data_IF_128594267852
#
_entry.id   IF_128594267852
#
_cell.length_a   1.000
_cell.length_b   1.000
_cell.length_c   1.000
_cell.angle_alpha   90.00
_cell.angle_beta   90.00
_cell.angle_gamma   90.00
#
_symmetry.space_group_name_H-M   'P 1'
#
loop_
_entity.id
_entity.type
_entity.pdbx_description
1 polymer ?
#
# COMPACT_ATOMS: atom_id res chain seq x y z
N UNK A 1 -83.00 22.79 -47.12
CA UNK A 1 -82.73 22.31 -45.62
C UNK A 1 -81.09 21.84 -45.72
N UNK A 2 -80.61 22.63 -44.76
CA UNK A 2 -78.88 22.04 -44.64
C UNK A 2 -78.53 21.37 -44.16
N UNK A 3 -77.69 20.60 -43.83
CA UNK A 3 -76.81 20.19 -43.19
C UNK A 3 -75.27 19.65 -43.12
N UNK A 4 -74.85 20.92 -41.65
CA UNK A 4 -73.29 21.10 -41.59
C UNK A 4 -72.58 20.01 -41.35
N UNK A 5 -71.97 19.65 -41.88
CA UNK A 5 -70.72 18.35 -41.16
C UNK A 5 -69.68 19.12 -41.04
N UNK A 6 -69.39 18.95 -39.44
CA UNK A 6 -68.17 19.84 -38.57
C UNK A 6 -67.14 18.24 -38.34
N UNK A 7 -66.35 18.63 -39.27
CA UNK A 7 -65.26 18.27 -38.92
C UNK A 7 -64.04 18.36 -37.36
N UNK A 8 -63.61 17.43 -36.65
CA UNK A 8 -63.03 17.81 -35.51
C UNK A 8 -61.98 17.61 -35.69
N UNK A 9 -60.54 18.00 -35.69
CA UNK A 9 -59.19 17.69 -35.82
C UNK A 9 -59.55 17.43 -34.43
N UNK A 10 -58.58 16.21 -34.37
CA UNK A 10 -57.73 15.76 -32.96
C UNK A 10 -56.64 15.63 -33.53
N UNK A 11 -55.67 17.08 -32.28
CA UNK A 11 -54.73 17.31 -31.98
C UNK A 11 -54.12 15.69 -31.34
N UNK A 12 -52.97 14.95 -32.10
CA UNK A 12 -52.07 14.07 -31.10
C UNK A 12 -51.31 14.84 -30.85
N UNK A 13 -51.10 14.74 -29.24
CA UNK A 13 -50.11 15.28 -28.53
C UNK A 13 -48.56 14.05 -28.15
N UNK A 14 -47.95 14.09 -29.36
CA UNK A 14 -46.52 13.01 -28.81
C UNK A 14 -45.99 13.69 -27.60
N UNK A 15 -45.89 13.02 -26.74
CA UNK A 15 -45.40 13.12 -25.40
C UNK A 15 -43.87 12.64 -25.34
N UNK A 16 -42.93 13.37 -25.61
CA UNK A 16 -41.72 13.02 -25.69
C UNK A 16 -41.53 12.72 -23.82
N UNK A 17 -41.29 11.60 -23.39
CA UNK A 17 -40.93 11.11 -22.30
C UNK A 17 -39.02 11.13 -22.52
N UNK A 18 -38.47 12.27 -21.73
CA UNK A 18 -37.52 12.82 -21.80
C UNK A 18 -37.25 11.98 -20.35
N UNK A 19 -36.34 10.39 -20.95
CA UNK A 19 -35.67 10.03 -19.56
C UNK A 19 -34.18 10.51 -19.02
N UNK A 20 -34.39 11.51 -17.74
CA UNK A 20 -33.73 12.50 -17.23
C UNK A 20 -32.51 11.04 -16.77
N UNK A 21 -31.53 10.41 -17.31
CA UNK A 21 -30.14 10.03 -16.33
C UNK A 21 -29.49 10.51 -15.48
N UNK A 22 -30.02 10.96 -14.36
CA UNK A 22 -29.50 11.90 -13.44
C UNK A 22 -28.19 10.57 -13.19
N UNK A 23 -26.88 11.09 -13.78
CA UNK A 23 -25.44 10.84 -13.08
C UNK A 23 -25.41 11.26 -11.82
N UNK A 24 -25.37 9.99 -10.94
CA UNK A 24 -25.15 9.94 -9.81
C UNK A 24 -23.52 10.38 -9.40
N UNK A 25 -23.19 10.98 -9.82
CA UNK A 25 -21.51 11.04 -9.01
C UNK A 25 -21.60 10.26 -7.92
N UNK A 26 -20.40 9.18 -7.91
CA UNK A 26 -20.35 8.42 -6.63
C UNK A 26 -19.80 9.59 -5.69
N UNK A 27 -20.10 10.11 -4.56
CA UNK A 27 -19.43 11.23 -3.53
C UNK A 27 -18.22 10.03 -3.10
N UNK A 28 -17.33 10.91 -3.18
CA UNK A 28 -16.07 10.52 -2.20
C UNK A 28 -15.81 9.91 -1.15
N UNK A 29 -15.32 8.67 -1.38
CA UNK A 29 -15.32 8.23 -0.18
C UNK A 29 -14.92 8.81 0.82
N UNK A 30 -15.97 8.89 1.98
CA UNK A 30 -15.02 10.08 3.26
C UNK A 30 -13.68 9.19 3.81
N UNK A 31 -12.95 10.15 3.95
CA UNK A 31 -11.71 9.43 4.45
C UNK A 31 -11.30 8.75 5.82
N UNK A 32 -10.29 7.84 5.70
CA UNK A 32 -10.70 7.02 7.11
C UNK A 32 -10.32 7.90 7.99
N UNK A 33 -11.74 7.37 9.20
CA UNK A 33 -11.76 8.04 9.72
C UNK A 33 -10.21 8.22 10.94
N UNK A 34 -9.68 9.32 10.88
CA UNK A 34 -8.09 9.19 10.97
C UNK A 34 -6.92 10.03 10.37
N UNK A 35 -7.39 9.78 8.72
CA UNK A 35 -6.39 10.59 8.13
C UNK A 35 -6.90 11.86 8.05
N UNK A 36 -5.87 13.04 8.35
CA UNK A 36 -5.53 14.70 7.80
C UNK A 36 -5.88 14.25 6.37
N UNK A 37 -5.29 13.75 5.43
CA UNK A 37 -5.23 13.94 4.32
C UNK A 37 -5.41 12.49 3.51
N UNK A 38 -5.77 12.61 2.48
CA UNK A 38 -5.74 11.19 1.94
C UNK A 38 -5.22 11.48 0.05
N UNK A 39 -4.25 11.05 -0.41
CA UNK A 39 -4.08 11.36 -1.64
C UNK A 39 -4.24 9.37 -2.87
N UNK A 40 -4.45 9.35 -3.29
CA UNK A 40 -4.79 8.21 -4.76
C UNK A 40 -3.54 8.64 -4.94
N UNK A 41 -2.95 7.86 -4.85
CA UNK A 41 -1.64 7.64 -5.23
C UNK A 41 -1.49 7.01 -7.11
N UNK A 42 -2.36 5.69 -7.10
CA UNK A 42 -2.17 5.33 -7.74
C UNK A 42 -3.51 3.98 -8.19
N UNK A 43 -3.69 3.23 -8.95
CA UNK A 43 -4.62 1.71 -8.62
C UNK A 43 -3.80 0.36 -9.01
N UNK A 44 -4.40 -0.40 -8.58
CA UNK A 44 -4.04 -1.59 -9.16
C UNK A 44 -4.22 -2.16 -10.20
N UNK A 45 -4.04 -3.24 -10.70
CA UNK A 45 -4.71 -3.39 -11.94
C UNK A 45 -5.88 -4.04 -12.68
N UNK A 46 -6.65 -4.58 -11.40
CA UNK A 46 -8.03 -4.46 -11.29
C UNK A 46 -8.98 -2.94 -10.94
N UNK A 47 -8.04 -1.80 -11.08
CA UNK A 47 -8.74 -0.62 -10.93
C UNK A 47 -8.85 -0.29 -9.34
N UNK A 48 -8.63 -0.80 -8.51
CA UNK A 48 -8.61 -0.87 -7.12
C UNK A 48 -7.90 0.81 -6.69
N UNK A 49 -8.48 1.79 -6.00
CA UNK A 49 -7.37 2.88 -5.38
C UNK A 49 -6.24 2.49 -4.84
N UNK A 50 -4.90 2.45 -5.11
CA UNK A 50 -4.37 2.95 -3.53
C UNK A 50 -3.88 4.11 -2.95
N UNK A 51 -4.40 4.38 -1.60
CA UNK A 51 -4.62 5.74 -1.13
C UNK A 51 -3.38 6.03 -0.46
N UNK A 52 -2.50 7.39 0.09
CA UNK A 52 -1.52 7.42 1.15
C UNK A 52 -2.59 8.40 1.41
N UNK A 53 -2.28 7.63 3.14
CA UNK A 53 -2.98 8.58 4.42
C UNK A 53 -1.97 9.06 4.97
N UNK A 54 -2.35 10.46 5.01
CA UNK A 54 -1.27 11.45 6.36
C UNK A 54 -1.95 11.45 7.63
N UNK A 55 -1.16 10.39 8.59
CA UNK A 55 -2.13 10.49 10.04
C UNK A 55 -1.55 11.00 10.61
N UNK A 56 -0.81 12.07 10.63
CA UNK A 56 -0.60 13.71 11.62
C UNK A 56 1.17 13.34 11.46
N UNK A 57 1.71 14.50 12.16
CA UNK A 57 2.73 15.48 12.21
C UNK A 57 3.40 16.27 11.74
N UNK A 58 4.35 16.77 11.21
CA UNK A 58 4.73 18.12 10.92
C UNK A 58 4.67 17.87 8.97
N UNK A 59 5.17 18.80 8.93
CA UNK A 59 5.02 19.57 7.29
C UNK A 59 5.77 17.66 6.26
N UNK A 60 5.38 18.17 5.79
CA UNK A 60 5.77 16.65 4.22
C UNK A 60 7.20 16.67 4.26
N UNK A 61 8.15 15.77 4.16
CA UNK A 61 9.69 15.77 3.75
C UNK A 61 10.03 16.43 5.34
N UNK A 62 9.27 16.13 6.75
CA UNK A 62 9.98 16.43 7.59
C UNK A 62 11.21 15.45 8.12
N UNK A 63 12.34 15.79 8.68
CA UNK A 63 13.49 14.86 9.33
C UNK A 63 13.29 13.49 10.30
N UNK A 64 11.55 13.49 10.43
CA UNK A 64 11.35 12.35 11.54
C UNK A 64 10.08 11.70 11.12
N UNK A 65 10.07 11.89 9.06
CA UNK A 65 8.83 11.05 7.93
C UNK A 65 9.15 10.04 8.44
N UNK A 66 7.80 9.37 8.39
CA UNK A 66 7.68 7.68 8.58
C UNK A 66 6.62 7.28 7.42
N UNK A 67 6.90 6.57 6.52
CA UNK A 67 6.16 5.72 5.84
C UNK A 67 5.85 4.20 6.19
N UNK A 68 4.50 3.86 6.43
CA UNK A 68 4.35 2.32 6.80
C UNK A 68 3.32 1.57 5.36
N UNK A 69 4.22 1.00 4.71
CA UNK A 69 3.35 -0.09 4.03
C UNK A 69 2.80 -0.95 3.97
N UNK A 70 1.33 -1.43 4.15
CA UNK A 70 0.99 -2.79 4.69
C UNK A 70 0.80 -3.63 3.36
N UNK A 71 0.35 -4.64 3.50
CA UNK A 71 0.13 -5.76 2.12
C UNK A 71 0.17 -5.51 0.88
N UNK A 72 2.07 -5.64 1.00
CA UNK A 72 2.54 -5.89 -0.07
C UNK A 72 2.37 -7.36 -1.19
N UNK A 73 2.35 -7.80 -0.36
CA UNK A 73 1.45 -8.98 -0.42
C UNK A 73 0.26 -9.76 0.09
N UNK A 74 -0.80 -9.51 -0.56
CA UNK A 74 -2.01 -10.15 -0.55
C UNK A 74 -2.50 -10.88 0.26
N UNK A 75 -2.09 -12.08 0.46
CA UNK A 75 -2.00 -13.30 1.43
C UNK A 75 -1.25 -13.07 3.12
N UNK A 76 -0.88 -11.53 3.11
CA UNK A 76 -0.16 -11.83 4.67
C UNK A 76 -1.18 -10.09 5.11
N UNK A 77 -2.33 -10.79 5.69
CA UNK A 77 -3.05 -9.70 6.20
C UNK A 77 -3.35 -8.86 7.25
N UNK A 78 -2.01 -9.29 8.09
CA UNK A 78 -1.63 -8.58 9.65
C UNK A 78 -0.97 -6.99 9.35
N UNK A 79 -0.16 -6.87 8.26
CA UNK A 79 0.07 -5.55 7.89
C UNK A 79 -1.43 -4.64 7.49
N UNK A 80 -2.16 -4.78 6.94
CA UNK A 80 -3.72 -3.96 7.03
C UNK A 80 -4.20 -3.59 8.47
N UNK A 81 -3.95 -4.63 9.67
CA UNK A 81 -4.67 -4.45 10.99
C UNK A 81 -3.37 -3.81 11.63
N UNK A 82 -2.13 -3.63 11.78
CA UNK A 82 -1.45 -2.63 11.92
C UNK A 82 -1.33 -1.50 11.35
N UNK A 83 -1.61 -1.24 10.27
CA UNK A 83 -2.13 0.14 9.60
C UNK A 83 -3.26 0.74 10.20
N UNK A 84 -4.69 -0.09 10.33
CA UNK A 84 -5.58 0.33 11.01
C UNK A 84 -5.30 0.53 12.87
N UNK A 85 -4.18 0.23 12.76
CA UNK A 85 -4.51 0.58 14.61
C UNK A 85 -3.30 1.79 14.49
N UNK A 86 -2.53 1.95 13.47
CA UNK A 86 -1.94 3.39 13.74
C UNK A 86 -2.17 4.38 13.28
N UNK A 87 -2.99 4.28 12.36
CA UNK A 87 -4.35 5.05 11.99
C UNK A 87 -5.07 5.92 13.56
N UNK A 88 -6.07 4.74 13.94
CA UNK A 88 -6.21 4.69 15.50
C UNK A 88 -5.52 5.78 16.53
N UNK A 89 -3.98 5.47 16.65
CA UNK A 89 -3.34 5.76 17.71
C UNK A 89 -2.94 7.18 17.23
N UNK A 90 -2.91 7.58 15.83
CA UNK A 90 -1.78 8.85 15.59
C UNK A 90 -0.62 8.68 15.31
N UNK A 91 -0.13 9.79 14.94
CA UNK A 91 1.34 9.72 14.68
C UNK A 91 2.00 9.74 16.23
N UNK A 92 1.68 9.97 17.21
CA UNK A 92 2.61 10.30 18.13
C UNK A 92 2.88 11.90 18.17
N UNK A 93 3.95 12.45 19.21
CA UNK A 93 3.97 13.85 19.32
C UNK A 93 5.32 14.37 18.53
N UNK A 94 5.88 13.32 17.38
CA UNK A 94 6.95 13.40 17.09
C UNK A 94 7.58 13.37 15.62
N UNK A 95 6.40 11.91 15.27
CA UNK A 95 6.47 11.74 13.32
C UNK A 95 5.75 12.39 12.89
N UNK A 96 6.26 12.59 11.24
CA UNK A 96 5.08 12.78 10.25
C UNK A 96 4.93 11.51 10.29
N UNK A 97 3.85 10.75 10.54
CA UNK A 97 3.20 9.49 9.68
C UNK A 97 2.43 9.93 8.45
N UNK A 98 2.52 8.41 7.80
CA UNK A 98 2.23 8.20 6.59
C UNK A 98 2.10 7.07 6.75
N UNK A 99 0.91 6.45 6.07
CA UNK A 99 0.57 4.68 5.69
C UNK A 99 0.01 4.71 4.47
N UNK A 100 0.22 3.81 3.87
CA UNK A 100 -0.56 2.60 2.84
C UNK A 100 -0.96 1.82 3.62
N UNK A 101 -2.57 1.90 3.36
CA UNK A 101 -3.27 0.41 4.36
C UNK A 101 -2.95 -1.15 3.38
N UNK A 102 -3.07 -0.93 2.14
CA UNK A 102 -3.24 -2.23 1.57
C UNK A 102 -2.49 -1.77 0.39
N UNK A 103 -0.94 -2.35 -0.08
CA UNK A 103 -0.05 -1.82 -1.29
C UNK A 103 -0.69 -3.00 -2.64
N UNK A 104 -1.69 -4.05 -2.05
CA UNK A 104 -1.79 -5.28 -2.78
C UNK A 104 -3.46 -5.57 -3.26
N UNK A 105 -4.38 -4.55 -3.34
CA UNK A 105 -5.90 -4.95 -3.12
C UNK A 105 -6.24 -5.93 -3.66
N UNK A 106 -6.03 -6.47 -5.05
CA UNK A 106 -6.53 -7.38 -5.80
C UNK A 106 -5.36 -8.31 -5.30
N UNK A 107 -4.17 -8.73 -5.02
CA UNK A 107 -3.75 -9.91 -3.95
C UNK A 107 -4.98 -9.96 -2.82
N UNK A 108 -4.80 -9.04 -2.34
CA UNK A 108 -5.69 -8.84 -0.87
C UNK A 108 -7.31 -9.75 -0.89
N UNK A 109 -7.64 -9.46 -1.74
CA UNK A 109 -9.11 -9.61 -2.39
C UNK A 109 -8.98 -11.30 -2.67
N UNK A 110 -8.18 -11.65 -3.20
CA UNK A 110 -8.00 -13.14 -3.86
C UNK A 110 -7.43 -14.33 -2.86
N UNK A 111 -6.47 -13.65 -1.77
CA UNK A 111 -5.56 -13.78 -0.63
C UNK A 111 -4.18 -14.96 -1.42
N UNK A 112 -3.68 -14.17 -2.44
CA UNK A 112 -2.47 -14.31 -2.85
C UNK A 112 -2.00 -13.55 -2.48
N UNK A 113 -0.31 -14.20 -3.00
CA UNK A 113 1.19 -13.35 -2.57
C UNK A 113 1.15 -11.96 -3.56
N UNK A 114 1.13 -12.37 -5.13
CA UNK A 114 1.15 -11.79 -6.21
C UNK A 114 0.01 -10.66 -6.27
N UNK A 115 0.17 -10.12 -7.09
CA UNK A 115 -1.02 -9.26 -7.39
C UNK A 115 -1.94 -9.84 -8.72
N UNK A 116 -3.01 -9.18 -9.31
CA UNK A 116 -3.74 -9.64 -10.52
C UNK A 116 -2.76 -10.00 -11.46
N UNK A 117 -1.83 -9.74 -11.95
CA UNK A 117 -0.85 -10.24 -12.68
C UNK A 117 -0.05 -11.16 -12.84
N UNK A 118 -0.20 -12.13 -11.93
CA UNK A 118 0.60 -12.91 -10.66
C UNK A 118 2.23 -12.18 -10.41
N UNK A 119 2.54 -11.34 -10.20
CA UNK A 119 3.91 -10.81 -10.37
C UNK A 119 3.92 -10.26 -8.63
N UNK A 120 4.87 -10.48 -8.22
CA UNK A 120 5.51 -10.70 -6.33
C UNK A 120 5.86 -9.35 -6.83
N UNK A 121 5.28 -8.08 -6.28
CA UNK A 121 5.56 -6.88 -5.77
C UNK A 121 7.02 -6.28 -5.20
N UNK A 122 7.18 -7.45 -4.79
CA UNK A 122 8.71 -7.15 -3.84
C UNK A 122 9.75 -7.62 -4.23
N UNK A 123 9.71 -8.36 -6.07
CA UNK A 123 10.76 -8.53 -6.77
C UNK A 123 10.61 -7.02 -7.90
N UNK A 124 9.53 -6.87 -8.33
CA UNK A 124 9.66 -5.57 -9.03
C UNK A 124 10.19 -4.30 -8.83
N UNK A 125 10.42 -3.82 -8.17
CA UNK A 125 11.13 -2.60 -7.98
C UNK A 125 13.07 -2.75 -9.03
N UNK A 126 13.47 -1.45 -9.42
CA UNK A 126 14.34 -1.03 -10.14
C UNK A 126 15.73 -1.30 -9.65
N UNK A 127 16.07 -1.03 -8.27
CA UNK A 127 17.08 -1.32 -7.76
C UNK A 127 17.87 -3.18 -7.79
N UNK A 128 18.91 -3.42 -8.20
CA UNK A 128 19.15 -5.16 -8.28
C UNK A 128 18.21 -5.78 -9.11
N UNK A 129 16.63 -5.01 -9.62
CA UNK A 129 16.12 -6.13 -10.59
C UNK A 129 16.52 -7.15 -11.52
N UNK A 130 16.26 -8.58 -11.09
CA UNK A 130 16.75 -9.38 -12.43
C UNK A 130 15.64 -10.23 -12.84
N UNK A 131 15.15 -10.56 -13.72
CA UNK A 131 14.42 -11.48 -14.78
C UNK A 131 13.90 -12.66 -14.16
N UNK A 132 12.82 -13.41 -13.40
CA UNK A 132 12.38 -14.11 -13.17
C UNK A 132 11.15 -14.93 -13.86
N UNK A 133 11.49 -16.63 -13.49
CA UNK A 133 10.21 -17.42 -14.64
C UNK A 133 9.43 -17.21 -13.88
N UNK A 134 8.13 -17.08 -15.37
CA UNK A 134 6.60 -16.70 -14.97
C UNK A 134 6.22 -18.01 -14.80
N UNK A 135 5.03 -17.83 -13.31
CA UNK A 135 4.49 -18.74 -12.79
C UNK A 135 5.02 -19.35 -11.62
N UNK A 136 6.06 -18.64 -11.37
CA UNK A 136 6.79 -18.86 -9.98
C UNK A 136 6.38 -17.79 -8.71
N UNK A 137 6.57 -17.77 -7.56
CA UNK A 137 5.95 -17.41 -6.28
C UNK A 137 6.54 -15.76 -6.35
N UNK A 138 8.03 -15.68 -6.62
CA UNK A 138 8.69 -14.51 -6.74
C UNK A 138 9.12 -13.84 -8.43
N UNK A 139 8.10 -14.51 -9.04
CA UNK A 139 7.72 -13.79 -10.45
C UNK A 139 8.43 -11.76 -10.27
N UNK A 140 9.23 -11.59 -10.94
CA UNK A 140 9.34 -10.01 -10.55
C UNK A 140 8.62 -9.60 -11.94
N UNK A 141 7.84 -9.98 -12.79
CA UNK A 141 7.07 -8.78 -13.72
C UNK A 141 8.10 -8.98 -15.30
N UNK A 142 7.47 -8.02 -16.00
CA UNK A 142 8.16 -8.25 -17.61
C UNK A 142 9.49 -7.66 -17.61
N UNK A 143 9.27 -6.04 -16.61
CA UNK A 143 10.70 -5.25 -16.73
C UNK A 143 9.78 -4.90 -15.00
N UNK A 144 11.32 -3.68 -14.69
CA UNK A 144 11.34 -3.19 -13.40
C UNK A 144 10.29 -2.06 -13.93
N UNK A 145 9.67 -2.25 -12.44
CA UNK A 145 8.60 -1.23 -12.25
C UNK A 145 7.39 -1.21 -13.24
N UNK A 146 7.43 -2.69 -13.67
CA UNK A 146 5.99 -2.98 -14.77
C UNK A 146 4.21 -2.83 -14.49
N UNK A 147 4.44 -3.11 -12.83
CA UNK A 147 3.40 -3.27 -12.06
C UNK A 147 2.97 -1.84 -12.02
N UNK A 148 1.44 -1.75 -11.73
CA UNK A 148 0.94 -0.20 -11.76
C UNK A 148 0.96 0.12 -10.11
N UNK A 149 0.71 -0.89 -9.21
CA UNK A 149 0.93 -1.05 -7.71
C UNK A 149 2.38 0.06 -7.28
N UNK A 150 3.67 -1.32 -8.11
CA UNK A 150 5.16 -1.02 -7.99
C UNK A 150 4.92 0.83 -8.20
N UNK A 151 4.38 1.10 -9.42
CA UNK A 151 4.78 2.52 -9.43
C UNK A 151 3.62 3.74 -8.77
N UNK A 152 2.64 2.84 -7.88
CA UNK A 152 2.17 4.05 -7.23
C UNK A 152 2.98 3.65 -5.62
N UNK A 153 3.45 3.13 -5.07
CA UNK A 153 4.29 2.70 -4.23
C UNK A 153 5.73 3.59 -4.45
N UNK A 154 6.49 3.74 -5.95
CA UNK A 154 7.23 4.90 -5.58
C UNK A 154 6.62 6.09 -6.02
N UNK A 155 5.34 6.18 -6.43
CA UNK A 155 5.11 7.70 -6.22
C UNK A 155 4.73 8.32 -4.87
N UNK A 156 4.23 7.28 -3.98
CA UNK A 156 4.12 7.44 -2.38
C UNK A 156 5.45 8.09 -1.68
N UNK A 157 6.54 6.81 -1.98
CA UNK A 157 7.50 7.61 -1.73
C UNK A 157 8.25 9.16 -2.43
N UNK A 158 8.38 9.16 -3.50
CA UNK A 158 8.38 10.82 -3.82
C UNK A 158 8.06 11.49 -3.66
N UNK A 159 6.33 11.76 -3.04
CA UNK A 159 5.98 12.46 -2.20
C UNK A 159 6.06 12.68 -0.90
N UNK A 160 6.35 12.02 -0.18
CA UNK A 160 6.97 11.73 1.29
C UNK A 160 8.36 11.96 1.41
N UNK A 161 9.02 11.60 0.86
CA UNK A 161 10.47 11.53 0.79
C UNK A 161 10.82 11.27 2.48
N UNK A 162 10.54 9.75 2.70
CA UNK A 162 10.16 9.13 3.99
C UNK A 162 11.97 9.41 4.77
N UNK A 163 12.13 9.79 5.70
CA UNK A 163 13.46 9.18 6.40
C UNK A 163 13.01 7.69 6.88
N UNK A 164 12.18 6.89 7.03
CA UNK A 164 11.91 5.35 7.62
C UNK A 164 10.97 5.32 6.57
N UNK A 165 11.19 3.84 6.51
CA UNK A 165 9.78 3.27 5.69
C UNK A 165 10.29 1.68 5.75
N UNK A 166 8.91 1.65 6.44
CA UNK A 166 8.47 0.11 7.16
C UNK A 166 7.62 -0.79 6.21
N UNK A 167 7.95 -1.76 5.39
CA UNK A 167 6.93 -2.59 4.61
C UNK A 167 6.73 -3.52 5.92
N UNK A 168 5.32 -3.97 6.45
CA UNK A 168 5.11 -4.82 7.26
C UNK A 168 4.40 -6.04 6.24
N UNK A 169 5.52 -7.31 6.72
CA UNK A 169 5.48 -8.61 5.88
C UNK A 169 4.67 -9.78 6.84
N UNK A 170 4.75 -11.27 6.46
CA UNK A 170 4.54 -12.31 7.29
C UNK A 170 5.32 -13.36 6.18
N UNK A 171 5.64 -14.49 6.96
CA UNK A 171 5.33 -15.62 8.16
C UNK A 171 6.75 -15.02 9.00
N UNK A 172 7.57 -14.55 8.89
CA UNK A 172 9.34 -14.90 9.25
C UNK A 172 9.21 -14.79 11.00
N UNK A 173 8.46 -13.68 11.80
CA UNK A 173 8.76 -13.32 13.02
C UNK A 173 10.01 -12.90 13.28
N UNK A 174 10.72 -11.19 12.02
CA UNK A 174 11.76 -11.06 12.29
C UNK A 174 11.80 -9.60 12.16
N UNK A 175 12.39 -8.65 12.24
CA UNK A 175 12.93 -7.36 11.61
C UNK A 175 14.29 -7.59 10.81
N UNK A 176 14.24 -7.69 9.44
CA UNK A 176 14.90 -7.69 8.58
C UNK A 176 16.14 -6.45 8.50
N UNK A 177 17.37 -7.08 8.19
CA UNK A 177 18.43 -6.22 8.29
C UNK A 177 18.20 -5.37 7.15
N UNK A 178 18.88 -4.21 7.72
CA UNK A 178 18.85 -3.13 6.82
C UNK A 178 19.97 -2.09 6.81
N UNK A 179 20.36 -1.91 5.44
CA UNK A 179 21.33 -0.88 4.58
C UNK A 179 20.96 0.43 4.50
N UNK A 180 20.93 1.37 5.21
CA UNK A 180 20.04 2.73 4.52
C UNK A 180 21.06 3.96 5.17
N UNK A 181 20.32 4.63 5.68
CA UNK A 181 20.96 6.40 6.10
C UNK A 181 20.94 5.63 7.95
N UNK A 182 20.02 5.12 8.35
CA UNK A 182 19.88 4.52 9.66
C UNK A 182 20.55 2.84 10.19
N UNK A 183 21.52 3.23 10.22
CA UNK A 183 22.29 1.84 10.29
C UNK A 183 21.79 0.71 11.40
N UNK A 184 20.96 0.99 12.11
CA UNK A 184 20.53 0.42 13.58
C UNK A 184 18.98 0.69 12.98
N UNK A 185 18.54 1.39 12.39
CA UNK A 185 16.91 1.02 12.70
C UNK A 185 16.24 -0.23 12.96
N UNK A 186 17.21 -1.64 12.17
CA UNK A 186 16.47 -2.99 12.63
C UNK A 186 16.88 -3.53 14.14
N UNK A 187 18.04 -2.85 14.33
CA UNK A 187 18.20 -3.34 16.57
C UNK A 187 17.05 -2.23 16.88
N UNK A 188 16.53 -1.13 17.05
CA UNK A 188 15.85 -0.04 17.27
C UNK A 188 14.17 -0.96 17.34
N UNK A 189 14.06 -1.49 15.83
CA UNK A 189 13.14 -1.88 16.06
C UNK A 189 12.55 -3.23 16.62
N UNK A 190 13.57 -3.87 16.59
CA UNK A 190 13.82 -5.51 17.38
C UNK A 190 13.85 -5.57 18.68
N UNK A 191 14.22 -4.36 19.05
CA UNK A 191 13.46 -3.93 20.29
C UNK A 191 12.40 -3.54 20.89
N UNK A 192 11.82 -2.81 20.42
CA UNK A 192 10.64 -2.17 20.37
C UNK A 192 9.78 -3.23 20.20
N UNK A 193 9.45 -4.23 19.14
CA UNK A 193 8.48 -5.38 18.60
C UNK A 193 9.19 -6.62 19.78
N UNK A 194 9.94 -6.74 19.90
CA UNK A 194 10.69 -7.68 20.82
C UNK A 194 10.90 -8.86 19.17
N UNK A 195 11.05 -8.64 17.87
CA UNK A 195 11.37 -9.71 17.18
C UNK A 195 12.50 -9.95 17.31
N UNK A 196 13.19 -10.53 16.91
CA UNK A 196 15.15 -10.89 16.77
C UNK A 196 15.13 -10.05 15.25
N UNK A 197 15.96 -8.77 15.18
CA UNK A 197 16.99 -8.30 14.00
C UNK A 197 17.74 -9.32 13.48
N UNK A 198 17.14 -9.67 12.48
CA UNK A 198 18.23 -11.14 11.79
C UNK A 198 17.82 -10.69 9.70
N UNK A 199 19.00 -10.96 8.89
CA UNK A 199 18.59 -10.47 7.68
C UNK A 199 17.75 -11.83 6.95
N UNK A 200 17.09 -12.20 6.98
CA UNK A 200 16.41 -13.30 5.63
C UNK A 200 17.77 -13.57 5.18
N UNK A 201 17.40 -15.11 5.53
CA UNK A 201 18.57 -15.86 4.36
C UNK A 201 17.89 -16.12 3.28
N UNK A 202 18.84 -16.03 2.12
CA UNK A 202 18.26 -16.15 0.36
C UNK A 202 17.41 -17.12 0.21
N UNK A 203 17.90 -18.54 1.47
CA UNK A 203 17.00 -19.74 1.30
C UNK A 203 15.50 -19.40 1.63
N UNK A 204 14.72 -18.05 1.79
CA UNK A 204 13.62 -17.80 3.01
C UNK A 204 13.24 -17.62 2.09
N UNK A 205 14.28 -16.48 1.11
CA UNK A 205 13.71 -15.47 0.10
C UNK A 205 12.88 -16.04 -1.05
N UNK A 206 12.40 -17.65 -0.98
CA UNK A 206 11.49 -17.82 -2.12
C UNK A 206 11.94 -17.82 -2.84
N UNK A 207 13.03 -17.69 -3.48
CA UNK A 207 13.83 -17.20 -5.08
C UNK A 207 14.43 -18.22 -5.32
N UNK A 208 14.24 -19.45 -6.68
CA UNK A 208 15.04 -20.18 -7.24
C UNK A 208 16.72 -19.86 -7.47
N UNK A 209 17.09 -18.79 -7.64
CA UNK A 209 17.89 -18.38 -7.65
C UNK A 209 18.88 -17.69 -6.31
N UNK A 210 18.18 -18.37 -5.18
CA UNK A 210 18.57 -17.89 -3.88
C UNK A 210 19.10 -15.95 -3.94
N UNK A 211 18.50 -15.13 -4.46
CA UNK A 211 18.75 -13.82 -4.83
C UNK A 211 17.59 -13.18 -4.64
N UNK A 212 17.84 -12.23 -3.22
CA UNK A 212 16.66 -11.40 -2.88
C UNK A 212 17.18 -9.97 -3.35
N UNK A 213 16.30 -9.84 -4.81
CA UNK A 213 16.36 -8.91 -5.55
C UNK A 213 15.10 -7.85 -5.98
N UNK A 214 15.10 -6.99 -6.13
CA UNK A 214 14.35 -6.03 -7.03
C UNK A 214 13.56 -5.69 -5.69
N UNK A 215 13.64 -5.45 -4.33
CA UNK A 215 12.84 -4.91 -2.98
C UNK A 215 12.07 -3.59 -2.86
N UNK A 216 11.59 -3.44 -1.81
CA UNK A 216 11.56 -1.70 -2.05
C UNK A 216 12.20 -1.40 -0.88
N UNK A 217 13.32 -2.45 -0.30
CA UNK A 217 14.05 -1.66 0.73
C UNK A 217 15.27 -1.22 -0.04
N UNK A 218 15.33 -2.45 -0.77
CA UNK A 218 16.80 -2.35 -1.50
C UNK A 218 16.39 -1.02 -2.78
N UNK A 219 15.52 -0.92 -3.46
CA UNK A 219 15.02 0.32 -4.05
C UNK A 219 15.36 1.43 -2.94
N UNK A 220 14.84 1.39 -1.95
CA UNK A 220 14.51 2.90 -1.43
C UNK A 220 15.74 2.77 -0.92
N UNK A 221 16.73 2.31 0.03
CA UNK A 221 18.21 2.54 0.43
C UNK A 221 19.14 2.95 -0.25
N UNK A 222 19.14 1.93 -1.71
CA UNK A 222 19.80 2.37 -3.02
C UNK A 222 19.65 3.94 -3.49
N UNK A 223 18.11 4.28 -3.40
CA UNK A 223 17.75 5.61 -4.21
C UNK A 223 18.00 6.84 -3.58
N UNK A 224 17.56 6.90 -2.40
CA UNK A 224 17.25 7.62 -1.61
C UNK A 224 18.45 7.67 -0.48
N UNK A 225 19.57 8.17 -0.27
CA UNK A 225 20.85 8.34 0.60
C UNK A 225 20.45 8.74 1.90
N UNK A 226 19.40 9.26 2.25
CA UNK A 226 18.92 10.02 3.53
C UNK A 226 17.84 9.17 3.99
N UNK A 227 17.18 8.05 3.26
CA UNK A 227 16.39 7.08 4.07
C UNK A 227 16.85 5.60 4.23
N UNK A 228 15.85 5.29 5.12
CA UNK A 228 16.09 3.82 5.42
C UNK A 228 14.94 2.82 5.35
N UNK A 229 15.21 1.84 4.53
CA UNK A 229 13.57 1.26 4.20
C UNK A 229 14.04 -0.45 5.24
N UNK A 230 12.86 -1.10 5.98
CA UNK A 230 13.13 -2.09 6.52
C UNK A 230 11.73 -2.97 6.18
N UNK A 231 12.18 -4.16 6.51
CA UNK A 231 10.52 -4.91 6.41
C UNK A 231 10.58 -5.69 7.80
N UNK A 232 9.47 -5.61 8.05
CA UNK A 232 9.11 -6.09 9.58
C UNK A 232 8.18 -7.01 9.01
N UNK A 233 8.44 -8.10 9.23
CA UNK A 233 8.14 -9.76 9.50
C UNK A 233 7.32 -10.12 10.48
N UNK A 234 5.80 -9.97 10.54
CA UNK A 234 4.93 -10.70 12.02
C UNK A 234 5.51 -11.91 11.72
N UNK A 235 4.91 -12.56 12.66
CA UNK A 235 4.68 -14.30 13.10
C UNK A 235 3.37 -14.25 12.20
N UNK A 236 3.53 -15.48 11.81
CA UNK A 236 2.34 -16.80 10.65
C UNK A 236 1.21 -16.27 11.21
N UNK A 237 0.46 -16.03 12.84
CA UNK A 237 -0.27 -15.67 13.13
C UNK A 237 -0.10 -14.39 14.13
N UNK A 238 -1.25 -13.33 13.68
CA UNK A 238 -1.14 -12.12 14.82
C UNK A 238 -2.09 -12.24 15.69
N UNK A 239 -2.33 -12.23 16.88
CA UNK A 239 -3.20 -11.47 17.64
C UNK A 239 -3.72 -10.32 17.83
N UNK A 240 -5.11 -9.58 18.39
CA UNK A 240 -4.95 -8.52 18.33
C UNK A 240 -4.05 -7.47 19.23
N UNK A 241 -3.76 -8.15 20.41
CA UNK A 241 -2.04 -7.52 21.22
C UNK A 241 -1.32 -7.46 20.53
N UNK A 242 -0.74 -8.48 19.90
CA UNK A 242 0.26 -8.01 19.36
C UNK A 242 0.41 -6.88 18.10
N UNK A 243 -1.09 -7.09 17.34
CA UNK A 243 -1.25 -5.93 16.61
C UNK A 243 -1.10 -3.96 17.22
N UNK A 244 -1.76 -4.24 18.46
CA UNK A 244 -1.23 -3.07 18.99
C UNK A 244 0.14 -3.12 19.64
N UNK A 245 0.56 -3.94 20.08
CA UNK A 245 2.00 -4.19 20.49
C UNK A 245 2.88 -3.41 18.96
N UNK A 246 2.62 -3.82 17.95
CA UNK A 246 3.70 -3.60 16.18
C UNK A 246 3.21 -1.99 15.86
N UNK A 247 2.27 -1.99 16.42
CA UNK A 247 1.77 -0.29 16.13
C UNK A 247 2.73 0.93 17.04
N UNK A 248 2.36 0.50 18.16
CA UNK A 248 2.96 1.01 19.32
C UNK A 248 4.36 1.14 19.08
N UNK A 249 5.02 0.17 18.67
CA UNK A 249 6.39 0.16 18.49
C UNK A 249 6.76 1.11 17.67
N UNK A 250 6.62 1.16 16.45
CA UNK A 250 6.42 2.06 15.21
C UNK A 250 6.15 3.26 15.61
N UNK A 251 5.28 3.69 16.65
CA UNK A 251 4.41 5.33 16.60
C UNK A 251 5.92 5.67 17.84
N UNK A 252 6.46 4.43 18.39
CA UNK A 252 7.46 4.81 19.16
C UNK A 252 8.74 4.80 19.15
N UNK A 253 9.09 4.69 17.39
CA UNK A 253 10.40 4.77 17.11
C UNK A 253 11.23 6.11 17.43
N UNK A 254 12.55 5.45 18.22
CA UNK A 254 13.41 7.09 18.42
C UNK A 254 13.51 7.48 17.16
N UNK A 255 13.95 8.84 17.13
CA UNK A 255 14.50 9.80 16.15
C UNK A 255 16.23 9.58 15.83
#
# INVERSE_FOLDING_TARGET
MSAQLRFLFGAMFLGFVGLLIAFVEAEPALPATGCIEVIEVGKSVSGQPIELCHVGGSDIGSINSLLIIGSVHGNEPAGISVVDELIKLGAGGNSDLWVIRNANPDGADLATRQNANAVDLNRNFPTNWLPSEVGTKTYSGTNPASEPETQSLMRAIDIVKPRTVITIHQPYGLVDCSKGADENLDEKLSKLTGLPATCIPDEMADSPTNTYTGTISQWVNGRYPESTAVALELEAEVDRQKIAKYAAAIVNLPK
#
